data_IF_057459834326
#
_entry.id   IF_057459834326
#
_cell.length_a   1.000
_cell.length_b   1.000
_cell.length_c   1.000
_cell.angle_alpha   90.00
_cell.angle_beta   90.00
_cell.angle_gamma   90.00
#
_symmetry.space_group_name_H-M   'P 1'
#
loop_
_entity.id
_entity.type
_entity.pdbx_description
1 polymer ?
#
# COMPACT_ATOMS: atom_id res chain seq x y z
N UNK A 1 35.27 39.58 65.10
CA UNK A 1 36.15 38.89 64.00
C UNK A 1 34.92 39.95 62.69
N UNK A 2 36.24 40.68 62.30
CA UNK A 2 37.57 40.84 61.69
C UNK A 2 37.49 40.24 60.39
N UNK A 3 37.81 40.74 58.81
CA UNK A 3 38.48 42.18 59.27
C UNK A 3 38.58 42.74 57.52
N UNK A 4 38.76 44.58 57.68
CA UNK A 4 38.86 45.18 56.58
C UNK A 4 39.55 44.78 55.20
N UNK A 5 39.52 44.97 54.07
CA UNK A 5 41.15 45.67 53.39
C UNK A 5 41.72 44.58 52.41
N UNK A 6 42.42 45.12 51.55
CA UNK A 6 42.42 46.47 50.62
C UNK A 6 42.84 46.15 49.24
N UNK A 7 42.92 47.59 48.64
CA UNK A 7 42.73 47.68 47.43
C UNK A 7 44.36 47.68 46.24
N UNK A 8 44.67 48.12 45.03
CA UNK A 8 45.50 48.38 44.44
C UNK A 8 46.56 47.24 44.38
N UNK A 9 46.92 47.02 42.73
CA UNK A 9 47.61 48.45 41.46
C UNK A 9 47.77 47.37 40.60
N UNK A 10 47.97 48.26 39.08
CA UNK A 10 48.61 48.26 37.94
C UNK A 10 49.75 47.21 37.48
N UNK A 11 49.82 47.34 35.64
CA UNK A 11 50.47 47.59 35.38
C UNK A 11 50.01 47.31 33.37
N UNK A 12 50.32 48.05 32.51
CA UNK A 12 51.10 48.39 31.36
C UNK A 12 51.37 47.14 30.01
N UNK A 13 50.74 47.60 28.76
CA UNK A 13 52.07 47.12 27.52
C UNK A 13 52.19 45.98 26.96
N UNK A 14 52.38 45.74 25.67
CA UNK A 14 52.51 46.58 24.73
C UNK A 14 51.83 46.67 22.89
N UNK A 15 52.29 47.27 22.10
CA UNK A 15 51.83 46.99 20.69
C UNK A 15 52.49 46.46 19.49
N UNK A 16 51.58 46.05 18.40
CA UNK A 16 52.58 46.05 16.90
C UNK A 16 53.38 45.64 16.47
N UNK A 17 52.66 44.42 15.26
CA UNK A 17 53.32 44.24 14.11
C UNK A 17 54.58 43.97 13.95
N UNK A 18 55.06 43.19 12.67
CA UNK A 18 54.34 42.84 11.38
C UNK A 18 54.18 41.77 10.79
N UNK A 19 53.96 41.98 9.21
CA UNK A 19 53.11 41.04 8.26
C UNK A 19 54.40 40.03 7.75
N UNK A 20 54.32 38.95 7.39
CA UNK A 20 55.07 38.18 6.40
C UNK A 20 54.25 37.30 4.78
N UNK A 21 53.66 37.76 4.29
CA UNK A 21 53.38 37.30 3.15
C UNK A 21 53.89 35.83 2.59
N UNK A 22 53.53 34.63 2.51
CA UNK A 22 53.94 33.17 1.66
C UNK A 22 52.60 32.97 1.04
N UNK A 23 52.98 32.51 -0.28
CA UNK A 23 52.50 31.18 -0.92
C UNK A 23 53.12 31.08 -2.43
N UNK A 24 53.34 29.68 -2.18
CA UNK A 24 52.30 28.72 -3.02
C UNK A 24 51.62 27.30 -2.35
N UNK A 25 50.70 26.77 -3.18
CA UNK A 25 50.49 24.96 -3.35
C UNK A 25 51.96 23.89 -2.98
N UNK A 26 50.95 23.25 -1.83
CA UNK A 26 51.02 22.22 -2.45
C UNK A 26 49.41 21.31 -0.80
N UNK A 27 48.14 21.21 -1.18
CA UNK A 27 47.87 20.38 0.06
C UNK A 27 46.68 19.03 -0.82
N UNK A 28 47.81 18.57 -0.77
CA UNK A 28 47.10 16.70 -1.35
C UNK A 28 45.21 16.66 -0.54
N UNK A 29 44.65 16.42 -2.11
CA UNK A 29 43.30 16.40 -1.83
C UNK A 29 43.00 14.87 -0.47
N UNK A 30 42.59 15.23 0.53
CA UNK A 30 42.53 13.83 1.36
C UNK A 30 41.59 12.52 0.20
N UNK A 31 41.79 11.54 0.82
CA UNK A 31 40.80 10.18 -0.07
C UNK A 31 39.99 10.50 -0.03
N UNK A 32 38.83 10.11 -1.19
CA UNK A 32 37.67 10.00 -1.17
C UNK A 32 37.52 8.48 -0.62
N UNK A 33 37.14 8.90 1.16
CA UNK A 33 36.89 7.32 1.74
C UNK A 33 35.14 6.90 1.13
N UNK A 34 35.06 5.66 0.74
CA UNK A 34 34.35 5.18 -0.24
C UNK A 34 32.91 5.15 0.82
N UNK A 35 32.37 5.91 0.22
CA UNK A 35 30.96 5.78 1.32
C UNK A 35 30.49 4.37 0.84
N UNK A 36 29.26 4.11 1.84
CA UNK A 36 28.56 2.87 2.18
C UNK A 36 27.82 2.19 0.65
N UNK A 37 27.97 1.37 0.27
CA UNK A 37 26.90 0.83 -1.72
C UNK A 37 25.66 1.72 -1.16
N UNK A 38 25.63 1.85 -2.30
CA UNK A 38 24.01 2.80 -2.39
C UNK A 38 22.99 2.31 -2.13
N UNK A 39 22.45 2.86 -0.78
CA UNK A 39 21.14 2.31 -0.15
C UNK A 39 19.92 2.82 -1.47
N UNK A 40 19.62 0.90 -1.59
CA UNK A 40 18.70 1.31 -3.32
C UNK A 40 17.24 2.13 -2.95
N UNK A 41 16.69 2.85 -4.05
CA UNK A 41 15.48 3.92 -3.81
C UNK A 41 14.83 3.15 -2.95
N UNK A 42 14.50 1.37 -2.85
CA UNK A 42 13.06 0.72 -1.91
C UNK A 42 13.90 1.00 -0.94
N UNK A 43 14.84 0.18 -0.44
CA UNK A 43 15.10 0.25 1.23
C UNK A 43 15.35 1.45 1.81
N UNK A 44 15.79 2.94 1.01
CA UNK A 44 15.02 4.12 1.61
C UNK A 44 13.74 4.49 2.24
N UNK A 45 12.80 3.88 1.25
CA UNK A 45 11.40 4.12 1.58
C UNK A 45 11.21 3.32 2.33
N UNK A 46 11.25 2.33 2.61
CA UNK A 46 11.09 1.02 3.57
C UNK A 46 11.63 1.69 5.03
N UNK A 47 12.38 1.98 4.82
CA UNK A 47 12.92 2.67 6.13
C UNK A 47 12.55 3.71 6.46
N UNK A 48 11.93 4.50 5.75
CA UNK A 48 11.21 5.79 5.90
C UNK A 48 9.99 5.60 6.60
N UNK A 49 9.17 4.48 6.04
CA UNK A 49 7.83 3.98 5.89
C UNK A 49 8.00 3.38 7.68
N UNK A 50 8.90 2.61 7.98
CA UNK A 50 8.98 2.10 9.34
C UNK A 50 9.13 3.03 10.80
N UNK A 51 9.33 4.85 9.93
CA UNK A 51 9.75 5.40 11.14
C UNK A 51 8.52 6.41 11.27
N UNK A 52 7.77 5.88 10.69
CA UNK A 52 6.27 6.82 11.30
C UNK A 52 5.22 6.20 11.71
N UNK A 53 4.93 7.68 12.58
CA UNK A 53 3.65 7.15 13.49
C UNK A 53 2.04 6.22 12.61
N UNK A 54 1.65 5.85 13.06
CA UNK A 54 0.22 5.83 12.54
C UNK A 54 -0.57 6.54 12.29
N UNK A 55 -1.40 7.11 11.01
CA UNK A 55 -1.89 8.33 10.99
C UNK A 55 -3.52 8.24 10.86
N UNK A 56 -4.00 6.97 11.13
CA UNK A 56 -5.35 6.72 10.97
C UNK A 56 -5.94 7.55 12.49
N UNK A 57 -7.22 7.54 12.53
CA UNK A 57 -7.97 7.94 13.51
C UNK A 57 -7.99 7.05 14.97
N UNK A 58 -7.64 5.85 15.00
CA UNK A 58 -7.16 4.98 15.69
C UNK A 58 -6.15 5.02 16.05
N UNK A 59 -4.57 5.49 15.63
CA UNK A 59 -3.17 5.41 16.16
C UNK A 59 -2.76 4.23 16.15
N UNK A 60 -3.22 2.88 15.52
CA UNK A 60 -2.64 1.58 15.51
C UNK A 60 -3.37 1.37 14.72
N UNK A 61 -2.60 0.03 14.42
CA UNK A 61 -3.05 -1.25 13.32
C UNK A 61 -4.37 -2.10 14.02
N UNK A 62 -5.33 -2.80 13.38
CA UNK A 62 -6.44 -3.04 13.51
C UNK A 62 -5.86 -4.75 14.09
N UNK A 63 -5.82 -5.79 14.85
CA UNK A 63 -5.25 -6.62 15.46
C UNK A 63 -5.67 -7.61 14.71
N UNK A 64 -6.88 -7.64 14.09
CA UNK A 64 -7.73 -8.62 12.96
C UNK A 64 -6.22 -8.71 11.81
N UNK A 65 -5.15 -7.74 11.59
CA UNK A 65 -4.72 -7.98 10.37
C UNK A 65 -3.25 -7.48 10.48
N UNK A 66 -3.11 -7.88 12.34
CA UNK A 66 -1.46 -6.75 12.85
C UNK A 66 -0.19 -8.24 12.09
N UNK A 67 -0.67 -9.71 12.22
CA UNK A 67 0.42 -10.39 11.55
C UNK A 67 0.51 -10.34 10.46
N UNK A 68 -0.35 -9.98 9.61
CA UNK A 68 -0.29 -9.93 8.13
C UNK A 68 0.61 -8.53 8.13
N UNK A 69 0.38 -7.66 8.49
CA UNK A 69 1.57 -6.56 8.20
C UNK A 69 2.65 -6.67 8.92
N UNK A 70 2.84 -7.26 9.69
CA UNK A 70 4.28 -7.81 10.26
C UNK A 70 5.12 -8.62 9.11
N UNK A 71 3.76 -9.71 8.92
CA UNK A 71 4.58 -10.63 7.96
C UNK A 71 4.99 -9.94 6.17
N UNK A 72 4.15 -9.25 6.14
CA UNK A 72 4.66 -8.29 4.53
C UNK A 72 5.76 -7.53 5.29
N UNK A 73 5.79 -7.25 6.31
CA UNK A 73 6.93 -6.00 6.64
C UNK A 73 8.39 -6.26 6.86
N UNK A 74 8.13 -7.31 6.94
CA UNK A 74 9.53 -8.65 7.17
C UNK A 74 10.46 -8.69 6.14
N UNK A 75 9.50 -8.97 4.60
CA UNK A 75 9.87 -9.53 3.42
C UNK A 75 10.85 -7.90 2.52
N UNK A 76 11.86 -8.37 2.71
CA UNK A 76 12.45 -7.42 1.81
C UNK A 76 11.97 -6.19 0.65
N UNK A 77 11.30 -7.33 -0.21
CA UNK A 77 10.35 -6.93 -1.47
C UNK A 77 9.55 -6.13 -0.76
N UNK A 78 9.03 -5.83 0.54
CA UNK A 78 7.46 -5.52 0.44
C UNK A 78 7.94 -4.07 1.86
N UNK A 79 6.62 -3.48 2.29
CA UNK A 79 6.21 -3.11 3.10
C UNK A 79 4.75 -1.91 3.12
N UNK A 80 4.01 -2.39 4.26
CA UNK A 80 2.63 -1.34 4.21
C UNK A 80 2.98 -0.29 4.19
N UNK A 81 1.68 0.20 3.70
CA UNK A 81 1.65 1.96 3.46
C UNK A 81 0.49 2.39 4.11
N UNK A 82 -0.64 1.62 4.32
CA UNK A 82 -1.27 2.23 4.97
C UNK A 82 -2.88 0.55 5.13
N UNK A 83 -3.77 0.46 6.09
CA UNK A 83 -4.36 -0.73 6.35
C UNK A 83 -5.38 -0.37 7.00
N UNK A 84 -6.59 -1.39 6.71
CA UNK A 84 -8.03 -1.63 8.24
C UNK A 84 -8.62 -2.66 7.49
N UNK A 85 -8.52 -3.39 9.07
CA UNK A 85 -9.17 -4.62 8.62
C UNK A 85 -10.68 -4.38 8.16
N UNK A 86 -11.10 -3.54 7.77
CA UNK A 86 -12.44 -3.24 7.79
C UNK A 86 -13.58 -2.87 9.21
N UNK A 87 -14.30 -2.24 8.73
CA UNK A 87 -14.95 -0.86 9.86
C UNK A 87 -16.63 -1.04 9.59
N UNK A 88 -17.83 -1.25 10.38
CA UNK A 88 -18.72 -0.50 10.73
C UNK A 88 -18.82 0.23 10.93
N UNK A 89 -19.74 1.57 10.49
CA UNK A 89 -19.47 2.96 11.26
C UNK A 89 -21.33 3.85 10.24
N UNK A 90 -20.97 4.83 11.25
CA UNK A 90 -22.26 5.64 11.33
C UNK A 90 -21.46 6.99 10.89
N UNK A 91 -21.80 7.77 9.87
CA UNK A 91 -21.18 9.18 9.23
C UNK A 91 -22.22 9.95 9.61
N UNK A 92 -22.25 11.60 9.62
CA UNK A 92 -23.22 12.60 8.99
C UNK A 92 -22.39 12.72 7.48
N UNK A 93 -23.32 12.79 6.74
CA UNK A 93 -23.04 13.16 5.35
C UNK A 93 -23.51 14.48 5.17
N UNK A 94 -22.42 15.34 4.96
CA UNK A 94 -23.08 16.69 4.66
C UNK A 94 -23.35 17.38 2.87
N UNK A 95 -24.39 17.11 2.12
CA UNK A 95 -24.45 17.36 1.15
C UNK A 95 -23.44 18.54 0.45
N UNK A 96 -23.65 19.08 1.16
CA UNK A 96 -23.46 20.65 0.41
C UNK A 96 -21.33 20.66 0.84
N UNK A 97 -20.58 19.63 1.38
CA UNK A 97 -19.56 19.51 0.98
C UNK A 97 -19.15 18.75 -0.06
N UNK A 98 -19.20 19.35 -1.32
CA UNK A 98 -19.00 18.57 -2.22
C UNK A 98 -17.18 18.17 -3.02
N UNK A 99 -16.58 18.03 -2.01
CA UNK A 99 -15.24 18.23 -2.12
C UNK A 99 -14.62 16.73 -1.27
N UNK A 100 -13.91 15.45 -1.61
CA UNK A 100 -13.69 14.37 -0.99
C UNK A 100 -12.65 14.85 0.48
N UNK A 101 -13.06 15.56 1.39
CA UNK A 101 -12.30 15.63 2.29
C UNK A 101 -12.63 14.87 3.74
N UNK A 102 -11.48 14.05 3.79
CA UNK A 102 -11.74 13.21 4.73
C UNK A 102 -11.73 13.73 6.84
N UNK A 103 -11.10 15.22 6.25
CA UNK A 103 -10.58 16.13 7.77
C UNK A 103 -11.94 16.45 8.68
N UNK A 104 -13.56 16.62 7.62
CA UNK A 104 -14.02 16.71 8.16
C UNK A 104 -15.95 16.20 8.13
N UNK A 105 -15.69 14.68 8.06
CA UNK A 105 -15.77 13.32 8.66
C UNK A 105 -16.04 13.46 10.17
N UNK A 106 -17.50 13.11 9.93
CA UNK A 106 -18.33 13.56 11.14
C UNK A 106 -18.53 12.22 11.91
N UNK A 107 -18.26 11.27 12.75
CA UNK A 107 -18.32 9.77 12.75
C UNK A 107 -19.85 9.94 13.92
N UNK A 108 -20.23 9.37 13.82
CA UNK A 108 -21.08 9.06 14.74
C UNK A 108 -21.27 8.00 15.88
N UNK A 109 -20.45 6.96 14.85
CA UNK A 109 -20.48 5.78 15.56
C UNK A 109 -19.10 4.83 14.62
N UNK A 110 -18.35 4.13 15.55
CA UNK A 110 -17.07 3.41 14.23
C UNK A 110 -16.66 1.85 15.12
N UNK A 111 -16.89 0.52 14.71
CA UNK A 111 -16.25 -0.06 15.06
C UNK A 111 -15.09 -0.76 13.91
N UNK A 112 -14.50 -1.83 14.43
CA UNK A 112 -13.46 -2.56 13.93
C UNK A 112 -13.62 -4.13 13.57
N UNK A 113 -15.20 -3.94 14.17
CA UNK A 113 -15.43 -5.54 14.77
C UNK A 113 -17.22 -5.06 14.30
N UNK A 114 -17.85 -6.70 14.83
CA UNK A 114 -19.31 -6.37 15.25
C UNK A 114 -20.17 -5.30 15.36
N UNK A 115 -21.03 -5.11 14.79
CA UNK A 115 -22.20 -4.05 15.96
C UNK A 115 -23.41 -4.51 15.68
N UNK A 116 -23.88 -4.06 17.40
CA UNK A 116 -25.18 -4.25 18.22
C UNK A 116 -25.79 -3.48 17.35
N UNK A 117 -27.44 -3.29 17.97
CA UNK A 117 -28.36 -3.15 17.56
C UNK A 117 -28.30 -1.59 18.41
N UNK A 118 -28.24 -1.54 19.76
CA UNK A 118 -27.88 -0.68 20.51
C UNK A 118 -26.74 0.72 20.42
N UNK A 119 -25.84 0.22 19.56
CA UNK A 119 -24.87 1.16 18.73
C UNK A 119 -25.43 2.26 17.66
N UNK A 120 -25.95 1.05 16.67
CA UNK A 120 -27.34 2.34 16.00
C UNK A 120 -27.91 2.81 16.50
N UNK A 121 -28.85 2.89 17.53
CA UNK A 121 -29.98 3.29 18.35
C UNK A 121 -29.32 4.45 19.12
N UNK A 122 -28.28 4.23 19.97
CA UNK A 122 -27.34 5.52 20.44
C UNK A 122 -26.58 6.24 19.81
N UNK A 123 -26.53 5.85 18.33
CA UNK A 123 -25.53 7.02 17.36
C UNK A 123 -26.47 7.62 16.76
N UNK A 124 -27.45 7.18 16.15
CA UNK A 124 -28.85 7.65 15.16
C UNK A 124 -29.23 9.29 15.74
N UNK A 125 -29.43 9.14 17.00
CA UNK A 125 -30.11 10.71 17.20
C UNK A 125 -28.75 11.90 17.92
N UNK A 126 -27.80 11.68 17.62
CA UNK A 126 -26.65 12.45 17.33
C UNK A 126 -26.49 13.07 16.06
N UNK A 127 -27.51 12.36 14.91
CA UNK A 127 -27.34 13.14 13.46
C UNK A 127 -28.05 14.68 13.34
N UNK A 128 -27.37 15.23 12.93
CA UNK A 128 -27.49 16.97 13.04
C UNK A 128 -28.32 17.31 11.08
N UNK A 129 -28.03 15.90 10.48
CA UNK A 129 -28.31 15.96 8.75
C UNK A 129 -28.48 14.87 8.58
N UNK A 130 -27.62 14.25 7.18
CA UNK A 130 -27.82 13.19 6.52
C UNK A 130 -26.94 11.92 7.41
N UNK A 131 -27.61 10.71 7.84
CA UNK A 131 -26.48 9.71 8.49
C UNK A 131 -26.64 8.59 7.59
N UNK A 132 -25.61 8.35 7.26
CA UNK A 132 -25.18 6.82 6.66
C UNK A 132 -24.55 5.53 6.92
N UNK A 133 -24.84 4.31 7.49
CA UNK A 133 -24.89 3.77 7.44
C UNK A 133 -23.77 3.03 6.90
N UNK A 134 -22.49 2.66 7.19
CA UNK A 134 -21.72 2.13 6.06
C UNK A 134 -20.93 0.53 6.67
N UNK A 135 -20.58 -0.64 5.84
CA UNK A 135 -19.60 -1.22 6.40
C UNK A 135 -18.77 -1.18 5.17
N UNK A 136 -17.75 -1.10 5.43
CA UNK A 136 -16.36 -0.75 4.14
C UNK A 136 -15.41 -1.97 4.67
N UNK A 137 -15.09 -2.71 4.27
CA UNK A 137 -14.13 -3.99 3.78
C UNK A 137 -12.48 -3.61 4.09
N UNK A 138 -11.98 -5.05 4.28
CA UNK A 138 -10.35 -5.30 4.11
C UNK A 138 -10.04 -4.37 3.35
N UNK A 139 -9.10 -3.38 3.76
CA UNK A 139 -7.92 -2.88 2.44
C UNK A 139 -6.56 -2.63 3.22
N UNK A 140 -5.81 -2.88 2.41
CA UNK A 140 -4.14 -2.74 2.34
C UNK A 140 -3.58 -1.79 1.28
N UNK A 141 -2.85 -1.04 1.71
CA UNK A 141 -1.27 -0.73 0.62
C UNK A 141 -0.46 -1.45 0.73
N UNK A 142 0.76 -1.88 0.03
CA UNK A 142 1.68 -2.75 0.28
C UNK A 142 2.36 -1.73 -1.12
N UNK A 143 3.49 -1.36 -0.94
CA UNK A 143 4.63 -0.52 -1.78
C UNK A 143 5.79 -1.99 -2.11
N UNK A 144 5.79 -2.03 -3.07
CA UNK A 144 6.73 -3.37 -3.88
C UNK A 144 7.93 -2.97 -4.49
N UNK A 145 9.10 -3.54 -4.16
CA UNK A 145 10.06 -3.37 -5.30
C UNK A 145 10.43 -3.54 -6.40
N UNK A 146 9.43 -4.49 -7.21
CA UNK A 146 9.30 -5.08 -8.32
C UNK A 146 8.22 -4.58 -8.98
N UNK A 147 8.07 -4.94 -10.29
CA UNK A 147 6.64 -5.27 -10.73
C UNK A 147 5.90 -6.76 -10.72
N UNK A 148 7.14 -7.59 -10.65
CA UNK A 148 7.14 -9.17 -10.11
C UNK A 148 6.45 -9.52 -8.87
N UNK A 149 6.87 -8.95 -7.97
CA UNK A 149 6.85 -8.65 -6.68
C UNK A 149 5.30 -8.39 -6.73
N UNK A 150 5.00 -7.16 -7.25
CA UNK A 150 3.29 -6.33 -6.90
C UNK A 150 2.82 -7.80 -8.66
N UNK A 151 2.77 -8.47 -8.83
CA UNK A 151 2.17 -9.14 -9.27
C UNK A 151 1.65 -10.40 -8.68
N UNK A 152 2.96 -10.67 -7.81
CA UNK A 152 2.65 -11.63 -6.96
C UNK A 152 1.81 -11.12 -6.12
N UNK A 153 1.58 -10.36 -5.49
CA UNK A 153 0.67 -9.81 -4.38
C UNK A 153 -0.57 -9.66 -4.87
N UNK A 154 -0.69 -9.39 -6.51
CA UNK A 154 -1.87 -9.27 -6.41
C UNK A 154 -2.63 -10.62 -7.10
N UNK A 155 -1.57 -11.47 -7.96
CA UNK A 155 -2.31 -13.40 -7.62
C UNK A 155 -2.82 -13.42 -6.48
N UNK A 156 -2.59 -13.30 -5.55
CA UNK A 156 -2.37 -13.94 -3.77
C UNK A 156 -3.82 -12.80 -3.51
N UNK A 157 -3.90 -11.28 -3.45
CA UNK A 157 -5.34 -10.58 -3.29
C UNK A 157 -6.46 -11.26 -4.48
N UNK A 158 -6.44 -11.54 -5.67
CA UNK A 158 -7.05 -11.70 -6.49
C UNK A 158 -7.56 -13.41 -5.91
N UNK A 159 -7.29 -14.36 -5.56
CA UNK A 159 -7.23 -15.45 -5.72
C UNK A 159 -8.18 -16.11 -4.18
N UNK A 160 -7.77 -14.48 -3.23
CA UNK A 160 -8.55 -15.00 -1.91
C UNK A 160 -9.94 -13.88 -1.62
N UNK A 161 -10.17 -13.42 -2.71
CA UNK A 161 -11.06 -13.06 -3.13
C UNK A 161 -11.43 -11.33 -3.53
N UNK A 162 -10.24 -10.85 -3.23
CA UNK A 162 -9.80 -9.47 -3.61
C UNK A 162 -10.04 -9.03 -5.21
N UNK A 163 -11.14 -9.21 -5.75
CA UNK A 163 -10.90 -8.78 -7.35
C UNK A 163 -10.98 -7.79 -7.35
N UNK A 164 -10.80 -6.68 -7.04
CA UNK A 164 -10.95 -5.17 -7.26
C UNK A 164 -9.47 -4.54 -6.57
N UNK A 165 -8.52 -5.57 -6.44
CA UNK A 165 -7.28 -5.17 -6.37
C UNK A 165 -6.52 -4.85 -7.50
N UNK A 166 -5.45 -3.69 -7.50
CA UNK A 166 -4.80 -3.24 -8.48
C UNK A 166 -3.60 -3.08 -8.27
N UNK A 167 -2.26 -2.53 -9.23
CA UNK A 167 -1.15 -2.08 -9.28
C UNK A 167 -1.14 -0.49 -9.87
N UNK A 168 -0.50 0.53 -9.40
CA UNK A 168 -0.60 1.93 -9.48
C UNK A 168 1.27 1.95 -9.29
N UNK A 169 1.86 1.86 -10.07
CA UNK A 169 2.88 2.59 -10.90
C UNK A 169 3.03 3.83 -10.82
N UNK A 170 3.28 4.78 -9.53
CA UNK A 170 3.59 6.40 -9.52
C UNK A 170 5.08 6.96 -9.80
N UNK A 171 4.98 8.30 -9.72
CA UNK A 171 6.72 8.83 -10.02
C UNK A 171 7.69 8.32 -9.04
N UNK A 172 8.78 8.36 -9.82
CA UNK A 172 10.06 7.88 -9.72
C UNK A 172 9.92 5.91 -9.28
N UNK A 173 9.05 5.63 -9.96
CA UNK A 173 9.13 3.99 -10.13
C UNK A 173 8.48 3.41 -8.23
N UNK A 174 7.42 4.19 -7.78
CA UNK A 174 7.52 3.67 -6.80
C UNK A 174 5.68 2.81 -6.83
N UNK A 175 6.12 1.67 -6.96
CA UNK A 175 5.09 0.18 -7.52
C UNK A 175 4.12 0.35 -5.98
N UNK A 176 2.58 0.68 -6.26
CA UNK A 176 1.87 0.28 -4.80
C UNK A 176 0.69 -0.89 -5.56
N UNK A 177 0.83 -1.65 -4.68
CA UNK A 177 -0.11 -2.82 -4.79
C UNK A 177 -1.62 -2.20 -3.49
N UNK A 178 -2.30 -2.51 -4.32
CA UNK A 178 -3.91 -1.84 -3.28
C UNK A 178 -4.61 -3.08 -3.53
N UNK A 179 -4.87 -3.88 -2.34
CA UNK A 179 -5.43 -5.34 -1.67
C UNK A 179 -7.08 -4.45 -1.83
N UNK A 180 -7.88 -4.98 -2.39
CA UNK A 180 -9.75 -4.52 -2.56
C UNK A 180 -10.86 -4.96 -3.40
N UNK A 181 -11.94 -4.79 -2.13
CA UNK A 181 -12.83 -5.45 -2.39
C UNK A 181 -14.23 -4.49 -2.55
N UNK A 182 -15.45 -4.91 -3.34
CA UNK A 182 -16.33 -4.15 -3.41
C UNK A 182 -17.90 -4.95 -2.51
N UNK A 183 -17.61 -5.98 -1.28
CA UNK A 183 -17.93 -5.77 -0.49
C UNK A 183 -18.84 -5.12 0.67
N UNK A 184 -18.87 -4.05 0.15
CA UNK A 184 -19.20 -2.99 0.91
C UNK A 184 -20.83 -2.32 1.52
N UNK A 185 -21.41 -2.20 2.27
CA UNK A 185 -22.77 -1.71 2.42
C UNK A 185 -23.11 -0.45 2.90
N UNK A 186 -23.81 -0.16 2.55
CA UNK A 186 -23.70 2.06 2.41
C UNK A 186 -25.36 1.77 2.72
N UNK A 187 -26.07 2.45 3.25
CA UNK A 187 -27.64 2.89 3.24
C UNK A 187 -27.96 3.97 4.55
N UNK A 188 -28.49 4.99 3.67
CA UNK A 188 -29.00 6.35 4.51
C UNK A 188 -29.90 6.26 5.48
N UNK A 189 -30.09 6.76 6.84
CA UNK A 189 -30.78 6.62 7.94
C UNK A 189 -31.46 7.72 8.35
N UNK A 190 -30.63 8.57 8.25
CA UNK A 190 -31.79 10.23 8.30
C UNK A 190 -31.76 10.64 6.80
N UNK A 191 -32.78 11.96 7.26
CA UNK A 191 -32.63 13.18 6.17
C UNK A 191 -32.71 14.59 7.01
N UNK A 192 -31.83 15.32 6.98
CA UNK A 192 -31.47 16.49 7.85
C UNK A 192 -32.24 16.18 9.09
N UNK A 193 -31.69 14.90 9.66
CA UNK A 193 -31.70 14.98 11.26
C UNK A 193 -33.00 14.20 11.80
N UNK A 194 -34.35 13.62 10.53
CA UNK A 194 -35.15 13.45 11.24
C UNK A 194 -34.41 11.94 9.85
N UNK A 195 -34.87 10.53 11.33
CA UNK A 195 -34.49 8.91 10.88
C UNK A 195 -35.82 8.59 10.16
N UNK A 196 -35.26 8.05 8.74
CA UNK A 196 -36.24 7.57 7.64
C UNK A 196 -36.73 6.00 7.80
N UNK A 197 -35.91 5.44 8.95
CA UNK A 197 -36.28 3.92 9.22
C UNK A 197 -37.04 3.72 10.01
N UNK A 198 -37.44 2.24 10.39
CA UNK A 198 -38.12 1.55 11.57
C UNK A 198 -37.09 0.93 12.14
N UNK A 199 -37.14 0.53 13.74
CA UNK A 199 -36.36 -0.23 14.55
C UNK A 199 -36.27 -2.00 13.99
N UNK A 200 -37.18 -2.16 13.25
CA UNK A 200 -37.26 -3.94 12.68
C UNK A 200 -35.94 -3.29 11.40
N UNK A 201 -36.40 -2.30 10.40
CA UNK A 201 -34.86 -2.56 9.40
C UNK A 201 -33.54 -1.98 9.97
N UNK A 202 -33.38 -1.58 11.26
CA UNK A 202 -32.22 -1.19 11.96
C UNK A 202 -31.96 -2.82 12.23
N UNK A 203 -32.37 -3.43 13.06
CA UNK A 203 -32.26 -5.21 13.33
C UNK A 203 -31.59 -5.49 12.27
N UNK A 204 -32.51 -5.25 10.74
CA UNK A 204 -31.88 -6.28 9.61
C UNK A 204 -30.83 -5.75 8.90
N UNK A 205 -30.60 -4.60 9.24
CA UNK A 205 -29.43 -3.54 8.76
C UNK A 205 -28.14 -4.11 9.46
N UNK A 206 -28.06 -3.89 10.88
CA UNK A 206 -27.36 -4.96 11.83
C UNK A 206 -26.94 -5.99 11.35
N UNK A 207 -28.04 -6.87 11.43
CA UNK A 207 -27.32 -8.41 10.54
C UNK A 207 -26.86 -8.62 9.40
N UNK A 208 -26.76 -8.14 8.74
CA UNK A 208 -26.65 -7.71 7.31
C UNK A 208 -25.42 -7.05 7.36
N UNK A 209 -24.81 -6.48 7.82
CA UNK A 209 -23.55 -5.61 8.30
C UNK A 209 -22.81 -6.56 8.92
N UNK A 210 -23.08 -7.20 9.90
CA UNK A 210 -22.23 -8.10 10.86
C UNK A 210 -22.21 -9.48 9.92
N UNK A 211 -23.12 -9.99 8.97
CA UNK A 211 -22.79 -10.97 7.75
C UNK A 211 -21.80 -10.42 7.11
N UNK A 212 -21.46 -9.29 6.40
CA UNK A 212 -20.59 -8.85 5.65
C UNK A 212 -19.13 -8.98 6.32
N UNK A 213 -19.29 -8.61 7.84
CA UNK A 213 -18.15 -8.26 8.61
C UNK A 213 -17.27 -9.98 8.68
N UNK A 214 -18.44 -10.64 9.00
CA UNK A 214 -17.96 -12.44 9.08
C UNK A 214 -17.26 -12.99 7.56
N UNK A 215 -18.26 -12.69 6.67
CA UNK A 215 -17.22 -13.01 4.83
C UNK A 215 -15.96 -11.92 4.78
N UNK A 216 -15.70 -10.91 5.36
CA UNK A 216 -14.76 -10.13 5.48
C UNK A 216 -13.58 -10.65 6.36
N UNK A 217 -13.88 -10.98 7.39
CA UNK A 217 -12.75 -11.68 8.44
C UNK A 217 -12.30 -13.19 7.75
N UNK A 218 -13.26 -14.34 7.02
CA UNK A 218 -13.24 -15.45 6.15
C UNK A 218 -12.19 -14.92 5.49
N UNK A 219 -12.14 -13.78 4.25
CA UNK A 219 -11.59 -13.32 3.01
C UNK A 219 -10.07 -13.02 3.78
N UNK A 220 -9.96 -12.26 4.72
CA UNK A 220 -8.53 -11.87 5.68
C UNK A 220 -7.95 -13.15 5.60
N UNK A 221 -8.27 -14.08 6.46
CA UNK A 221 -7.66 -15.43 6.77
C UNK A 221 -7.73 -16.29 5.81
N UNK A 222 -8.20 -15.96 4.82
CA UNK A 222 -7.87 -16.58 3.34
C UNK A 222 -6.88 -16.17 2.60
N UNK A 223 -6.41 -14.65 2.64
CA UNK A 223 -5.71 -13.68 2.33
C UNK A 223 -4.61 -14.25 2.60
N UNK A 224 -3.80 -14.27 4.16
CA UNK A 224 -2.96 -14.47 4.84
C UNK A 224 -2.96 -15.74 4.74
N UNK A 225 -3.12 -17.13 4.54
CA UNK A 225 -3.47 -18.01 4.06
C UNK A 225 -2.70 -18.12 2.91
N UNK A 226 -3.22 -18.17 1.47
CA UNK A 226 -2.54 -17.70 0.55
C UNK A 226 -0.87 -16.73 0.52
N UNK A 227 -0.76 -15.95 0.84
CA UNK A 227 0.43 -15.17 1.01
C UNK A 227 1.52 -15.75 1.62
N UNK A 228 1.20 -16.27 2.94
CA UNK A 228 2.23 -17.39 3.46
C UNK A 228 3.20 -18.54 2.41
N UNK A 229 1.85 -19.04 1.49
CA UNK A 229 2.12 -19.57 0.81
C UNK A 229 2.83 -19.24 -0.55
N UNK A 230 2.71 -18.63 -1.17
CA UNK A 230 3.00 -17.10 -2.01
C UNK A 230 4.86 -17.41 -1.40
N UNK A 231 5.16 -16.84 -0.65
CA UNK A 231 5.84 -16.19 0.28
C UNK A 231 7.24 -17.48 0.43
N UNK A 232 6.86 -18.62 0.76
CA UNK A 232 6.95 -19.98 1.12
C UNK A 232 7.64 -20.64 -0.01
N UNK A 233 6.90 -20.43 -1.51
CA UNK A 233 7.10 -20.85 -2.65
C UNK A 233 8.20 -20.21 -3.00
N UNK A 234 8.24 -18.56 -3.25
CA UNK A 234 9.72 -17.63 -3.45
C UNK A 234 10.68 -17.99 -3.13
N UNK A 235 11.14 -18.28 -1.49
CA UNK A 235 12.28 -18.54 -0.92
C UNK A 235 12.66 -19.77 -1.30
N UNK A 236 12.05 -20.99 -1.47
CA UNK A 236 12.33 -22.73 -1.82
C UNK A 236 12.95 -22.22 -3.23
N UNK A 237 12.44 -21.25 -4.27
CA UNK A 237 12.84 -21.27 -5.43
C UNK A 237 14.17 -20.37 -5.63
N UNK A 238 14.29 -19.78 -4.88
CA UNK A 238 15.32 -18.49 -4.22
C UNK A 238 16.78 -19.53 -4.10
N UNK A 239 16.73 -20.71 -3.18
CA UNK A 239 17.11 -21.40 -2.77
C UNK A 239 17.52 -22.10 -3.83
N UNK A 240 17.10 -22.92 -4.97
CA UNK A 240 17.11 -23.98 -6.16
C UNK A 240 17.76 -23.50 -7.06
N UNK A 241 17.76 -21.82 -7.43
CA UNK A 241 18.72 -21.03 -7.82
C UNK A 241 19.97 -20.58 -7.55
N UNK A 242 20.02 -20.63 -6.38
CA UNK A 242 21.67 -20.31 -5.47
C UNK A 242 22.35 -21.76 -5.57
N UNK A 243 21.29 -23.11 -5.43
CA UNK A 243 22.39 -24.65 -5.40
C UNK A 243 22.28 -24.58 -6.44
N UNK A 244 21.79 -24.45 -7.71
CA UNK A 244 21.43 -24.83 -9.40
C UNK A 244 22.81 -23.97 -10.35
N UNK A 245 23.62 -23.15 -9.37
CA UNK A 245 24.50 -22.43 -10.33
C UNK A 245 25.18 -22.95 -10.54
N UNK A 246 25.89 -24.17 -9.92
CA UNK A 246 27.37 -25.23 -10.41
C UNK A 246 26.66 -26.18 -11.63
N UNK A 247 27.44 -25.75 -12.94
CA UNK A 247 27.25 -26.68 -13.90
C UNK A 247 26.18 -27.50 -14.59
N UNK A 248 25.76 -26.75 -15.28
CA UNK A 248 25.34 -27.12 -16.31
C UNK A 248 25.57 -26.40 -18.19
N UNK A 249 26.01 -27.05 -19.11
CA UNK A 249 26.51 -26.49 -20.14
C UNK A 249 25.39 -26.23 -21.06
N UNK A 250 25.32 -25.55 -21.46
CA UNK A 250 24.19 -25.04 -22.77
C UNK A 250 24.39 -25.23 -23.75
N UNK A 251 23.58 -26.79 -24.37
CA UNK A 251 23.89 -27.47 -25.34
C UNK A 251 22.84 -26.95 -25.96
N UNK A 252 23.49 -26.15 -26.96
CA UNK A 252 22.72 -25.40 -28.22
C UNK A 252 22.22 -25.97 -29.29
N UNK A 253 21.38 -26.60 -29.51
CA UNK A 253 20.53 -27.54 -30.55
C UNK A 253 20.78 -26.69 -31.81
N UNK A 254 21.40 -26.68 -32.34
CA UNK A 254 21.27 -25.60 -34.09
C UNK A 254 20.87 -26.65 -34.43
N UNK A 255 19.63 -26.22 -35.18
CA UNK A 255 18.31 -27.72 -36.24
C UNK A 255 18.88 -26.73 -37.42
N UNK A 256 19.18 -27.80 -38.46
CA UNK A 256 20.16 -27.82 -39.39
C UNK A 256 18.67 -28.04 -40.21
N UNK A 257 18.38 -26.98 -41.43
CA UNK A 257 17.70 -26.88 -42.54
C UNK A 257 18.29 -28.34 -43.53
N UNK A 258 17.25 -28.61 -43.53
CA UNK A 258 17.34 -29.76 -45.00
C UNK A 258 16.62 -28.86 -45.89
N UNK A 259 17.26 -28.59 -47.21
CA UNK A 259 16.90 -28.35 -48.52
C UNK A 259 16.02 -29.65 -49.07
N UNK A 260 14.56 -29.48 -49.30
CA UNK A 260 13.75 -30.51 -49.93
C UNK A 260 13.60 -29.80 -51.53
N UNK A 261 13.83 -30.70 -52.10
CA UNK A 261 14.11 -30.02 -53.75
C UNK A 261 11.94 -30.16 -54.22
N UNK A 262 12.09 -29.19 -55.22
CA UNK A 262 10.75 -29.37 -55.99
C UNK A 262 10.43 -30.39 -56.73
N UNK A 263 9.24 -30.83 -55.92
CA UNK A 263 8.19 -31.43 -57.06
C UNK A 263 6.92 -30.69 -57.11
N UNK A 264 6.02 -30.62 -58.82
CA UNK A 264 5.21 -29.67 -59.29
C UNK A 264 4.18 -31.25 -59.12
N UNK A 265 3.18 -31.47 -58.76
CA UNK A 265 1.59 -31.44 -59.30
C UNK A 265 0.33 -30.85 -58.27
N UNK A 266 -0.47 -31.09 -59.21
CA UNK A 266 -1.96 -30.28 -58.70
C UNK A 266 -2.70 -30.81 -57.76
N UNK A 267 -3.73 -29.81 -56.83
CA UNK A 267 -4.52 -30.46 -56.37
C UNK A 267 -5.20 -29.00 -55.37
N UNK A 268 -5.99 -28.30 -55.79
CA UNK A 268 -6.71 -27.76 -55.32
C UNK A 268 -6.83 -27.46 -53.66
N UNK A 269 -6.73 -26.02 -53.70
CA UNK A 269 -7.23 -25.45 -52.25
C UNK A 269 -8.36 -24.79 -52.36
N UNK A 270 -9.01 -25.60 -50.85
CA UNK A 270 -10.66 -24.68 -50.06
C UNK A 270 -9.99 -23.80 -49.22
N UNK A 271 -10.95 -22.63 -49.05
CA UNK A 271 -10.57 -21.77 -48.12
C UNK A 271 -10.93 -21.87 -47.02
N UNK A 272 -9.93 -20.80 -46.15
CA UNK A 272 -10.02 -20.61 -44.80
C UNK A 272 -10.56 -19.01 -44.67
N UNK A 273 -11.87 -18.67 -43.90
CA UNK A 273 -11.24 -17.99 -42.72
C UNK A 273 -11.56 -18.04 -41.76
N UNK A 274 -11.79 -17.89 -40.31
CA UNK A 274 -10.97 -16.20 -39.67
C UNK A 274 -10.76 -16.26 -38.32
N UNK A 275 -10.46 -15.55 -37.82
CA UNK A 275 -10.02 -14.95 -36.51
C UNK A 275 -10.48 -13.78 -35.92
N UNK A 276 -11.14 -12.87 -35.28
CA UNK A 276 -12.10 -11.84 -35.12
C UNK A 276 -11.22 -11.89 -33.67
N UNK A 277 -10.20 -10.57 -33.14
CA UNK A 277 -10.06 -9.81 -32.08
C UNK A 277 -9.86 -8.73 -33.17
N UNK A 278 -10.93 -7.54 -33.10
CA UNK A 278 -10.96 -6.35 -33.31
C UNK A 278 -12.25 -5.61 -33.20
N UNK A 279 -12.94 -4.85 -32.15
CA UNK A 279 -13.45 -3.82 -32.61
C UNK A 279 -14.31 -2.91 -31.59
N UNK A 280 -13.62 -2.36 -30.52
CA UNK A 280 -14.18 -1.45 -29.57
C UNK A 280 -14.32 0.06 -30.63
N UNK A 281 -15.79 0.18 -30.95
CA UNK A 281 -15.95 1.56 -31.49
C UNK A 281 -16.43 2.88 -30.37
N UNK A 282 -15.80 3.70 -30.22
CA UNK A 282 -16.09 5.24 -29.31
C UNK A 282 -17.62 5.26 -29.49
N UNK A 283 -18.56 5.50 -28.86
CA UNK A 283 -19.80 6.47 -28.51
C UNK A 283 -19.15 7.87 -28.24
N UNK A 284 -19.41 8.97 -29.34
CA UNK A 284 -19.68 10.20 -29.27
C UNK A 284 -21.26 10.72 -28.54
N UNK A 285 -21.02 11.86 -28.16
CA UNK A 285 -22.54 12.34 -27.42
C UNK A 285 -22.78 13.24 -28.71
N UNK A 286 -23.93 13.29 -29.16
CA UNK A 286 -25.13 14.63 -29.61
C UNK A 286 -26.28 13.45 -30.03
N UNK A 287 -27.29 14.36 -29.34
CA UNK A 287 -27.79 15.94 -28.94
C UNK A 287 -28.92 15.35 -27.76
#
# INVERSE_FOLDING_TARGET
METESSTINQQTQTQSDPCNLVNPKTLSKPEIQQSPSSVGSFSHWKLQSSLKTDLSKKGSVDKDIEEIVQHINLQDCYFTTSSCSGRIIIINENPDLSIVQKENCSWLFVTHDFCSVDDVVTALPKASGDAVLKFEPFVMHVQCCTLEDAQCLHNVAINSGFRNSGITVGKKGKIIMAVRSTHCLEVPLSHKGKCLVSNEYIEYLVQTANRKMEENKTRINRFFICLQTALQKKDAISDKVHQGRTNSSVYTRRRKRQDVAEIIDNGLCEESPDDPESCISFLQLTD
#
